data_IF_561179780544
#
_entry.id   IF_561179780544
#
_cell.length_a   1.000
_cell.length_b   1.000
_cell.length_c   1.000
_cell.angle_alpha   90.00
_cell.angle_beta   90.00
_cell.angle_gamma   90.00
#
_symmetry.space_group_name_H-M   'P 1'
#
loop_
_entity.id
_entity.type
_entity.pdbx_description
1 polymer ?
#
# COMPACT_ATOMS: atom_id res chain seq x y z
N UNK A 1 -21.26 -3.78 -5.85
CA UNK A 1 -19.76 -3.56 -6.46
C UNK A 1 -19.40 -4.87 -6.93
N UNK A 2 -19.19 -4.35 -8.00
CA UNK A 2 -18.59 -5.23 -8.79
C UNK A 2 -16.91 -5.69 -8.18
N UNK A 3 -16.51 -6.82 -7.41
CA UNK A 3 -15.01 -6.75 -7.04
C UNK A 3 -14.15 -6.82 -8.25
N UNK A 4 -12.90 -6.19 -8.18
CA UNK A 4 -12.10 -5.98 -9.10
C UNK A 4 -11.07 -7.27 -9.22
N UNK A 5 -11.06 -7.95 -10.54
CA UNK A 5 -10.31 -8.85 -10.71
C UNK A 5 -8.81 -8.63 -10.55
N UNK A 6 -7.80 -9.45 -9.52
CA UNK A 6 -6.37 -9.36 -9.61
C UNK A 6 -5.70 -8.97 -10.40
N UNK A 7 -6.18 -9.16 -12.06
CA UNK A 7 -5.34 -8.72 -13.29
C UNK A 7 -5.69 -7.23 -13.65
N UNK A 8 -6.97 -6.78 -13.36
CA UNK A 8 -7.48 -5.49 -13.12
C UNK A 8 -6.51 -4.44 -12.04
N UNK A 9 -6.49 -5.23 -10.89
CA UNK A 9 -5.71 -4.65 -9.78
C UNK A 9 -3.85 -4.20 -10.25
N UNK A 10 -3.36 -5.01 -11.01
CA UNK A 10 -2.04 -4.91 -11.74
C UNK A 10 -2.05 -4.15 -12.76
N UNK A 11 -3.23 -4.33 -13.59
CA UNK A 11 -3.02 -2.94 -14.22
C UNK A 11 -3.41 -1.82 -14.18
N UNK A 12 -3.85 -1.36 -13.37
CA UNK A 12 -3.96 -0.50 -12.42
C UNK A 12 -2.55 0.24 -11.77
N UNK A 13 -1.96 -0.63 -11.19
CA UNK A 13 -0.91 -0.34 -10.23
C UNK A 13 0.37 0.09 -11.30
N UNK A 14 0.60 -1.22 -12.30
CA UNK A 14 1.82 -0.99 -13.09
C UNK A 14 1.13 0.86 -13.84
N UNK A 15 0.28 0.86 -14.65
CA UNK A 15 -0.20 2.29 -15.01
C UNK A 15 0.01 3.43 -14.28
N UNK A 16 -0.47 3.37 -12.93
CA UNK A 16 -0.09 4.78 -11.81
C UNK A 16 1.44 4.70 -11.65
N UNK A 17 2.40 3.73 -11.66
CA UNK A 17 3.08 3.94 -11.45
C UNK A 17 4.43 4.28 -12.91
N UNK A 18 4.08 4.01 -14.10
CA UNK A 18 4.34 4.46 -15.73
C UNK A 18 4.41 5.86 -15.35
N UNK A 19 2.91 6.45 -15.34
CA UNK A 19 2.27 7.66 -15.07
C UNK A 19 3.06 8.62 -14.20
N UNK A 20 3.31 8.05 -12.60
CA UNK A 20 4.37 8.50 -11.82
C UNK A 20 5.81 8.37 -12.03
N UNK A 21 6.17 7.71 -12.85
CA UNK A 21 7.84 7.77 -12.99
C UNK A 21 8.25 8.23 -14.51
N UNK A 22 7.70 8.19 -15.41
CA UNK A 22 7.59 8.73 -16.65
C UNK A 22 8.24 7.21 -17.40
N UNK A 23 8.10 6.45 -17.08
CA UNK A 23 8.75 4.63 -17.75
C UNK A 23 7.42 4.46 -18.45
N UNK A 24 8.11 3.68 -19.76
CA UNK A 24 6.75 3.22 -20.75
C UNK A 24 6.83 1.64 -19.69
N UNK A 25 5.43 1.55 -19.81
CA UNK A 25 4.76 0.51 -19.66
C UNK A 25 5.48 -0.85 -19.68
N UNK A 26 6.04 -1.12 -20.77
CA UNK A 26 7.09 -2.12 -21.01
C UNK A 26 8.20 -2.94 -20.37
N UNK A 27 8.56 -1.55 -19.87
CA UNK A 27 10.07 -2.13 -18.67
C UNK A 27 9.15 -2.08 -17.52
N UNK A 28 8.05 -2.17 -17.00
CA UNK A 28 7.78 -2.50 -15.75
C UNK A 28 7.35 -3.77 -15.65
N UNK A 29 7.51 -4.50 -14.51
CA UNK A 29 7.07 -5.74 -14.23
C UNK A 29 6.80 -6.20 -12.44
N UNK A 30 5.18 -6.16 -12.20
CA UNK A 30 4.87 -6.60 -11.23
C UNK A 30 5.68 -8.04 -10.58
N UNK A 31 6.80 -7.44 -9.69
CA UNK A 31 7.16 -8.85 -8.77
C UNK A 31 6.11 -9.61 -7.74
N UNK A 32 5.74 -8.31 -6.94
CA UNK A 32 4.81 -9.17 -5.91
C UNK A 32 3.81 -8.23 -5.53
N UNK A 33 2.60 -8.65 -5.03
CA UNK A 33 1.60 -7.76 -5.04
C UNK A 33 0.87 -7.95 -3.41
N UNK A 34 0.59 -7.25 -3.01
CA UNK A 34 0.26 -7.57 -1.82
C UNK A 34 -1.03 -6.80 -1.54
N UNK A 35 -1.88 -7.18 -1.53
CA UNK A 35 -3.04 -6.49 -0.55
C UNK A 35 -2.72 -5.97 0.83
N UNK A 36 -2.35 -4.91 1.25
CA UNK A 36 -2.40 -3.78 2.39
C UNK A 36 -3.55 -3.57 3.11
N UNK A 37 -4.39 -5.06 3.61
CA UNK A 37 -5.51 -4.24 4.79
C UNK A 37 -4.77 -3.67 5.62
N UNK A 38 -5.85 -2.78 6.22
CA UNK A 38 -5.68 -2.21 7.56
C UNK A 38 -5.11 -3.24 9.18
N UNK A 39 -4.81 -2.82 9.46
CA UNK A 39 -4.40 -3.81 10.65
C UNK A 39 -6.08 -3.64 11.96
N UNK A 40 -6.32 -4.72 12.62
CA UNK A 40 -7.44 -4.30 13.12
C UNK A 40 -7.03 -2.96 14.34
N UNK A 41 -6.43 -2.72 14.64
CA UNK A 41 -5.93 -1.72 15.26
C UNK A 41 -6.09 -0.34 14.17
N UNK A 42 -5.12 -0.48 13.20
CA UNK A 42 -5.45 0.59 12.09
C UNK A 42 -7.05 0.72 11.85
N UNK A 43 -7.63 0.27 11.38
CA UNK A 43 -8.83 0.16 12.01
C UNK A 43 -9.57 1.09 12.79
N UNK A 44 -9.69 0.65 13.78
CA UNK A 44 -9.86 1.13 15.31
C UNK A 44 -9.76 2.30 15.48
N UNK A 45 -8.35 2.61 15.21
CA UNK A 45 -7.73 4.23 15.19
C UNK A 45 -8.80 5.01 14.31
N UNK A 46 -9.17 4.29 13.16
CA UNK A 46 -9.71 5.44 11.99
C UNK A 46 -10.94 5.32 12.26
N UNK A 47 -11.78 4.60 13.09
CA UNK A 47 -13.12 4.29 13.26
C UNK A 47 -13.62 5.53 14.78
N UNK A 48 -12.49 5.44 15.47
CA UNK A 48 -12.59 6.10 16.78
C UNK A 48 -12.30 7.30 16.35
N UNK A 49 -11.38 8.09 15.52
CA UNK A 49 -10.61 9.12 15.55
C UNK A 49 -9.43 9.53 16.15
N UNK A 50 -8.95 8.45 16.65
CA UNK A 50 -8.01 8.65 17.46
C UNK A 50 -6.73 9.32 17.10
N UNK A 51 -6.13 10.46 17.51
CA UNK A 51 -4.86 10.35 17.04
C UNK A 51 -3.88 10.22 18.01
N UNK A 52 -2.57 9.63 17.80
CA UNK A 52 -1.25 8.96 18.26
C UNK A 52 -0.09 9.64 17.60
N UNK A 53 0.73 9.56 18.99
CA UNK A 53 2.51 9.69 18.27
C UNK A 53 2.88 8.28 18.55
N UNK A 54 3.42 7.94 17.56
CA UNK A 54 4.11 6.60 16.75
C UNK A 54 5.37 6.73 18.01
N UNK A 55 5.83 6.01 19.06
CA UNK A 55 7.09 6.25 19.85
C UNK A 55 7.87 5.19 18.74
N UNK A 56 8.96 5.00 18.50
CA UNK A 56 9.43 3.56 18.63
C UNK A 56 10.71 3.94 19.83
N UNK A 57 10.96 3.14 20.95
CA UNK A 57 12.11 3.01 21.48
C UNK A 57 13.38 2.82 20.19
N UNK A 58 13.89 3.99 20.22
CA UNK A 58 15.26 3.05 19.78
C UNK A 58 15.89 2.08 20.77
N UNK A 59 16.30 0.77 20.02
CA UNK A 59 17.13 0.15 20.54
C UNK A 59 18.20 0.47 21.24
N UNK A 60 18.32 0.78 22.41
CA UNK A 60 19.72 1.25 23.01
C UNK A 60 21.07 0.00 22.14
N UNK A 61 21.49 1.00 21.30
CA UNK A 61 22.67 0.12 20.71
C UNK A 61 23.78 0.19 21.94
N UNK A 62 24.21 -1.12 22.29
CA UNK A 62 24.93 -1.33 23.58
C UNK A 62 25.75 -0.59 24.05
#
# INVERSE_FOLDING_TARGET
MEELTKEEIVAMAVAAIAEKTGKDIKNLRVVNFRELGESPLMKYIRDNNISYKKYTLEDELV
#
